data_IF_412227078324
#
_entry.id   IF_412227078324
#
_cell.length_a   1.000
_cell.length_b   1.000
_cell.length_c   1.000
_cell.angle_alpha   90.00
_cell.angle_beta   90.00
_cell.angle_gamma   90.00
#
_symmetry.space_group_name_H-M   'P 1'
#
loop_
_entity.id
_entity.type
_entity.pdbx_description
1 polymer ?
#
# COMPACT_ATOMS: atom_id res chain seq x y z
N UNK A 1 -17.54 7.48 14.14
CA UNK A 1 -17.00 6.39 13.52
C UNK A 1 -16.89 5.22 14.22
N UNK A 2 -16.40 4.45 14.55
CA UNK A 2 -16.24 2.75 15.06
C UNK A 2 -14.94 2.30 14.25
N UNK A 3 -13.98 1.89 15.48
CA UNK A 3 -13.05 1.21 14.76
C UNK A 3 -13.28 -0.25 15.51
N UNK A 4 -13.02 -1.41 14.72
CA UNK A 4 -13.93 -2.59 14.39
C UNK A 4 -12.74 -3.63 14.21
N UNK A 5 -12.00 -4.84 14.74
CA UNK A 5 -11.84 -6.70 14.52
C UNK A 5 -12.15 -6.71 13.56
N UNK A 6 -11.18 -7.80 13.14
CA UNK A 6 -12.08 -8.27 11.68
C UNK A 6 -12.98 -9.52 12.55
N UNK A 7 -13.28 -9.73 13.44
CA UNK A 7 -14.40 -10.90 14.35
C UNK A 7 -15.63 -10.04 13.97
N UNK A 8 -15.76 -8.70 14.38
CA UNK A 8 -16.87 -8.03 14.31
C UNK A 8 -17.42 -7.50 13.10
N UNK A 9 -16.35 -8.09 11.71
CA UNK A 9 -17.24 -7.27 10.48
C UNK A 9 -17.72 -8.81 10.31
N UNK A 10 -19.17 -8.21 9.91
CA UNK A 10 -20.26 -9.29 9.14
C UNK A 10 -20.11 -8.98 7.55
N UNK A 11 -19.26 -9.21 6.92
CA UNK A 11 -19.47 -8.69 5.62
C UNK A 11 -20.72 -9.85 4.35
N UNK A 12 -21.91 -9.37 4.05
CA UNK A 12 -23.16 -10.04 3.47
C UNK A 12 -22.71 -9.91 1.90
N UNK A 13 -23.59 -10.78 1.52
CA UNK A 13 -23.53 -10.93 -0.16
C UNK A 13 -23.75 -9.77 -0.96
N UNK A 14 -25.20 -9.03 -0.38
CA UNK A 14 -25.02 -7.28 -1.13
C UNK A 14 -24.08 -6.69 -1.38
N UNK A 15 -22.97 -6.54 0.07
CA UNK A 15 -21.83 -6.06 -0.06
C UNK A 15 -21.00 -5.48 -1.03
N UNK A 16 -20.97 -4.91 -1.96
CA UNK A 16 -20.14 -4.11 -2.86
C UNK A 16 -18.46 -4.42 -2.39
N UNK A 17 -18.05 -5.14 -2.60
CA UNK A 17 -16.39 -5.50 -2.55
C UNK A 17 -15.24 -4.99 -3.22
N UNK A 18 -14.48 -4.00 -2.75
CA UNK A 18 -12.84 -4.04 -3.57
C UNK A 18 -11.94 -3.77 -2.67
N UNK A 19 -10.68 -5.26 -3.61
CA UNK A 19 -9.91 -5.88 -3.51
C UNK A 19 -9.11 -5.59 -4.07
N UNK A 20 -7.41 -6.18 -3.93
CA UNK A 20 -6.30 -5.37 -4.51
C UNK A 20 -6.94 -6.88 -6.08
N UNK A 21 -6.27 -6.25 -6.85
CA UNK A 21 -6.20 -7.36 -8.49
C UNK A 21 -5.09 -8.23 -7.69
N UNK A 22 -5.56 -9.62 -8.58
CA UNK A 22 -5.05 -10.35 -8.69
C UNK A 22 -3.99 -10.98 -9.50
N UNK A 23 -4.82 -10.42 -10.57
CA UNK A 23 -4.57 -10.57 -12.05
C UNK A 23 -2.46 -9.92 -12.29
N UNK A 24 -2.30 -8.92 -12.30
CA UNK A 24 -0.47 -8.50 -12.32
C UNK A 24 -0.16 -9.20 -11.32
N UNK A 25 -0.53 -9.98 -10.03
CA UNK A 25 0.81 -10.98 -9.49
C UNK A 25 0.74 -12.65 -10.58
N UNK A 26 -0.93 -12.82 -10.65
CA UNK A 26 -0.51 -13.65 -11.72
C UNK A 26 0.16 -13.99 -13.29
N UNK A 27 -0.09 -12.41 -14.17
CA UNK A 27 0.51 -12.49 -15.20
C UNK A 27 2.21 -12.31 -14.77
N UNK A 28 2.75 -12.02 -14.02
CA UNK A 28 4.41 -11.87 -13.50
C UNK A 28 4.56 -13.23 -13.49
N UNK A 29 3.84 -13.80 -12.54
CA UNK A 29 4.04 -15.65 -12.71
C UNK A 29 4.04 -16.76 -13.64
N UNK A 30 3.40 -16.38 -14.45
CA UNK A 30 3.46 -16.47 -15.91
C UNK A 30 4.19 -16.38 -17.04
N UNK A 31 5.00 -15.08 -16.87
CA UNK A 31 5.77 -14.28 -17.69
C UNK A 31 7.38 -15.02 -17.18
N UNK A 32 7.39 -15.64 -15.92
CA UNK A 32 8.67 -15.92 -15.42
C UNK A 32 8.20 -17.70 -15.94
N UNK A 33 7.46 -18.25 -15.55
CA UNK A 33 7.30 -19.87 -15.57
C UNK A 33 7.41 -19.78 -17.69
N UNK A 34 7.04 -19.05 -18.38
CA UNK A 34 7.21 -18.81 -19.47
C UNK A 34 8.62 -18.54 -20.23
N UNK A 35 9.32 -18.28 -19.35
CA UNK A 35 10.63 -17.81 -19.42
C UNK A 35 11.69 -18.93 -19.04
N UNK A 36 10.93 -19.71 -18.40
CA UNK A 36 11.83 -20.76 -17.75
C UNK A 36 11.68 -22.29 -18.80
N UNK A 37 10.67 -22.20 -18.92
CA UNK A 37 10.06 -23.22 -20.34
C UNK A 37 11.05 -22.48 -21.53
N UNK A 38 11.13 -21.18 -21.94
CA UNK A 38 11.73 -21.01 -22.98
C UNK A 38 13.70 -21.52 -22.66
N UNK A 39 13.70 -21.66 -21.41
CA UNK A 39 15.17 -21.75 -21.51
C UNK A 39 15.45 -23.07 -20.97
N UNK A 40 14.47 -24.25 -20.75
CA UNK A 40 14.43 -25.57 -21.10
C UNK A 40 14.33 -26.25 -22.16
N UNK A 41 13.39 -25.29 -23.08
CA UNK A 41 13.56 -25.57 -24.50
C UNK A 41 14.97 -25.23 -24.98
N UNK A 42 15.51 -24.13 -25.18
CA UNK A 42 17.08 -24.17 -25.57
C UNK A 42 18.07 -25.05 -25.08
N UNK A 43 17.87 -25.07 -23.59
CA UNK A 43 18.63 -26.22 -23.55
C UNK A 43 19.01 -27.94 -24.19
N UNK A 44 17.45 -28.44 -24.55
CA UNK A 44 17.01 -29.09 -25.12
C UNK A 44 17.22 -29.03 -26.11
N UNK A 45 17.28 -28.18 -27.18
CA UNK A 45 18.15 -28.01 -28.75
C UNK A 45 19.89 -28.05 -28.32
N UNK A 46 20.68 -28.42 -27.44
CA UNK A 46 21.57 -28.42 -27.42
C UNK A 46 22.50 -26.99 -27.44
N UNK A 47 22.19 -25.98 -27.62
CA UNK A 47 22.40 -24.58 -27.57
C UNK A 47 23.25 -24.47 -26.91
N UNK A 48 22.27 -24.52 -25.13
CA UNK A 48 22.46 -23.88 -23.90
C UNK A 48 22.98 -24.87 -23.35
N UNK A 49 24.67 -24.70 -23.20
CA UNK A 49 24.74 -25.52 -21.85
C UNK A 49 24.41 -25.57 -20.51
N UNK A 50 24.99 -26.77 -20.31
CA UNK A 50 23.81 -27.06 -18.33
C UNK A 50 23.48 -26.30 -17.60
N UNK A 51 24.93 -25.71 -17.33
CA UNK A 51 25.11 -24.53 -16.10
C UNK A 51 24.44 -23.20 -16.20
N UNK A 52 24.59 -22.95 -17.88
CA UNK A 52 23.81 -21.45 -18.36
C UNK A 52 22.26 -21.87 -17.55
N UNK A 53 21.84 -23.00 -18.44
CA UNK A 53 20.19 -23.00 -18.02
C UNK A 53 19.77 -23.59 -16.18
N UNK A 54 20.81 -24.46 -15.29
CA UNK A 54 20.30 -24.14 -14.31
C UNK A 54 20.43 -22.46 -13.38
N UNK A 55 21.26 -22.42 -13.69
CA UNK A 55 21.46 -20.64 -13.42
C UNK A 55 20.51 -19.56 -13.59
N UNK A 56 20.42 -19.81 -14.78
CA UNK A 56 19.24 -18.76 -15.85
C UNK A 56 17.53 -19.26 -15.36
N UNK A 57 17.47 -20.51 -15.80
CA UNK A 57 16.21 -21.08 -15.20
C UNK A 57 15.91 -21.26 -14.53
N UNK A 58 16.91 -21.38 -13.26
CA UNK A 58 16.67 -21.76 -11.56
C UNK A 58 15.96 -20.52 -11.03
N UNK A 59 16.71 -19.02 -11.55
CA UNK A 59 16.38 -17.75 -10.94
C UNK A 59 15.23 -17.50 -11.74
N UNK A 60 14.86 -17.91 -13.04
CA UNK A 60 13.58 -17.42 -13.57
C UNK A 60 12.43 -18.26 -12.78
N UNK A 61 12.77 -19.42 -11.95
CA UNK A 61 11.54 -20.73 -11.56
C UNK A 61 11.57 -20.05 -10.02
N UNK A 62 12.48 -19.33 -9.37
CA UNK A 62 12.10 -19.07 -8.23
C UNK A 62 11.54 -17.82 -8.39
N UNK A 63 11.73 -16.74 -9.38
CA UNK A 63 10.75 -15.59 -9.16
C UNK A 63 9.32 -15.82 -9.47
N UNK A 64 8.88 -16.92 -10.80
CA UNK A 64 7.52 -17.52 -10.51
C UNK A 64 7.45 -17.47 -9.45
N UNK A 65 7.56 -18.95 -8.34
CA UNK A 65 7.32 -19.32 -7.64
C UNK A 65 7.23 -17.99 -6.03
N UNK A 66 7.97 -17.06 -6.26
CA UNK A 66 7.43 -15.80 -5.31
C UNK A 66 6.67 -14.98 -5.58
N UNK A 67 5.93 -14.56 -7.17
CA UNK A 67 4.82 -14.19 -7.71
C UNK A 67 3.76 -14.98 -7.18
N UNK A 68 3.82 -16.44 -7.64
CA UNK A 68 2.64 -17.14 -7.43
C UNK A 68 1.96 -16.90 -5.93
N UNK A 69 3.35 -17.33 -4.96
CA UNK A 69 3.19 -17.14 -3.50
C UNK A 69 2.19 -15.72 -3.60
N UNK A 70 2.71 -14.44 -3.76
CA UNK A 70 2.28 -13.32 -3.99
C UNK A 70 0.52 -13.17 -3.84
N UNK A 71 0.36 -13.93 -5.24
CA UNK A 71 -1.06 -14.46 -5.74
C UNK A 71 -1.80 -15.52 -5.08
N UNK A 72 -1.16 -16.43 -4.39
CA UNK A 72 -1.99 -16.88 -3.56
C UNK A 72 -2.50 -16.01 -2.19
N UNK A 73 -1.75 -15.38 -1.77
CA UNK A 73 -2.29 -13.95 -1.14
C UNK A 73 -3.69 -13.47 -1.20
N UNK A 74 -3.63 -13.28 -2.50
CA UNK A 74 -4.73 -12.23 -3.34
C UNK A 74 -5.46 -12.89 -3.37
N UNK A 75 -6.05 -13.94 -3.06
CA UNK A 75 -6.89 -15.46 -3.24
C UNK A 75 -7.36 -15.06 -1.36
N UNK A 76 -6.93 -14.36 -0.52
CA UNK A 76 -7.21 -14.77 0.65
C UNK A 76 -8.75 -14.06 0.50
N UNK A 77 -9.49 -14.20 1.95
CA UNK A 77 -10.56 -13.50 2.43
C UNK A 77 -10.61 -12.34 2.80
N UNK A 78 -9.02 -12.30 3.22
CA UNK A 78 -8.68 -10.71 3.64
C UNK A 78 -8.15 -9.95 2.52
N UNK A 79 -8.12 -10.13 1.65
CA UNK A 79 -8.14 -9.27 0.60
C UNK A 79 -9.09 -8.45 0.05
N UNK A 80 -9.11 -7.66 0.74
CA UNK A 80 -9.83 -6.73 0.71
C UNK A 80 -9.86 -5.39 1.38
N UNK A 81 -10.17 -3.87 1.07
CA UNK A 81 -9.76 -2.94 1.14
C UNK A 81 -11.37 -1.89 1.71
N UNK A 82 -12.13 -2.21 0.69
CA UNK A 82 -13.44 -1.29 1.07
C UNK A 82 -14.43 -1.93 1.01
N UNK A 83 -15.31 -2.23 1.53
CA UNK A 83 -16.95 -3.06 1.53
C UNK A 83 -17.81 -1.75 1.53
N UNK A 84 -18.86 -1.71 0.66
CA UNK A 84 -19.87 -0.44 0.67
C UNK A 84 -20.95 -1.73 0.38
N UNK A 85 -22.19 -1.55 1.96
CA UNK A 85 -23.01 -2.37 2.08
C UNK A 85 -24.41 -1.30 2.32
N UNK A 86 -25.25 -1.42 2.22
CA UNK A 86 -26.68 -0.85 2.76
C UNK A 86 -26.02 0.13 4.08
N UNK A 87 -26.47 1.30 3.98
CA UNK A 87 -26.20 1.98 5.43
C UNK A 87 -25.13 2.09 6.03
N UNK A 88 -23.93 1.51 5.22
CA UNK A 88 -22.43 1.38 6.12
C UNK A 88 -20.94 1.14 4.81
N UNK A 89 -20.14 2.16 5.24
CA UNK A 89 -19.08 1.56 5.03
C UNK A 89 -17.79 1.48 5.51
N UNK A 90 -17.18 -0.14 5.21
CA UNK A 90 -15.43 0.00 5.91
C UNK A 90 -14.81 -0.56 5.07
N UNK A 91 -14.05 0.34 5.57
CA UNK A 91 -12.40 0.44 5.39
C UNK A 91 -11.31 0.14 5.72
N UNK A 92 -10.81 -1.13 5.18
CA UNK A 92 -9.76 -1.85 5.99
C UNK A 92 -8.46 -1.25 5.70
N UNK A 93 -7.84 -0.96 6.91
CA UNK A 93 -6.12 -0.25 6.90
C UNK A 93 -5.28 -1.15 6.71
N UNK A 94 -4.91 -2.18 7.04
CA UNK A 94 -4.31 -3.06 7.46
C UNK A 94 -3.74 -3.90 5.96
N UNK A 95 -2.95 -3.74 5.79
CA UNK A 95 -2.48 -4.47 4.18
C UNK A 95 -3.05 -6.37 4.37
N UNK A 96 -3.67 -6.90 3.48
CA UNK A 96 -3.85 -8.29 3.02
C UNK A 96 -2.50 -9.16 3.45
N UNK A 97 -1.74 -8.82 2.99
CA UNK A 97 0.11 -8.98 2.78
C UNK A 97 0.52 -9.42 4.53
N UNK A 98 -0.11 -8.34 5.14
CA UNK A 98 0.51 -8.72 6.70
C UNK A 98 -0.64 -9.55 7.44
N UNK A 99 -1.36 -10.58 7.07
CA UNK A 99 -2.31 -11.60 7.69
C UNK A 99 -1.79 -13.07 8.34
N UNK A 100 -0.02 -12.24 9.05
CA UNK A 100 0.76 -12.75 9.82
C UNK A 100 0.54 -12.28 11.11
N UNK A 101 0.13 -10.96 10.98
CA UNK A 101 0.22 -10.30 12.15
C UNK A 101 -1.41 -10.22 13.24
N UNK A 102 -1.59 -10.21 14.37
CA UNK A 102 -2.75 -10.67 15.51
C UNK A 102 -3.73 -10.14 15.30
N UNK A 103 -4.90 -11.15 14.51
CA UNK A 103 -6.50 -10.39 14.39
C UNK A 103 -7.25 -9.64 15.35
N UNK A 104 -6.82 -10.24 16.90
CA UNK A 104 -7.19 -9.54 18.05
C UNK A 104 -7.31 -8.23 18.14
N UNK A 105 -6.60 -7.02 16.95
CA UNK A 105 -6.94 -5.85 17.23
C UNK A 105 -7.23 -5.04 15.86
N UNK A 106 -8.44 -4.16 16.39
CA UNK A 106 -8.80 -3.22 15.42
C UNK A 106 -8.26 -2.75 14.54
N UNK A 107 -8.81 -3.39 13.12
CA UNK A 107 -8.17 -3.38 11.84
C UNK A 107 -9.45 -2.28 10.73
N UNK A 108 -10.56 -2.02 10.82
CA UNK A 108 -11.48 -1.50 10.10
C UNK A 108 -11.98 -0.35 11.11
N UNK A 109 -12.10 0.75 10.15
CA UNK A 109 -13.00 1.60 10.46
C UNK A 109 -14.70 1.04 9.62
N UNK A 110 -15.58 1.35 10.69
CA UNK A 110 -16.58 1.66 10.05
C UNK A 110 -17.78 3.28 10.31
N UNK A 111 -17.68 3.31 8.99
CA UNK A 111 -18.20 4.62 8.95
C UNK A 111 -19.93 4.16 8.46
N UNK A 112 -20.48 5.37 9.07
CA UNK A 112 -22.22 5.26 8.60
C UNK A 112 -22.08 6.77 7.26
N UNK A 113 -22.78 6.48 6.42
CA UNK A 113 -22.94 7.71 5.40
C UNK A 113 -23.54 9.17 5.85
N UNK A 114 -24.12 9.11 6.88
CA UNK A 114 -24.44 10.60 7.85
C UNK A 114 -23.12 10.66 8.14
N UNK A 115 -22.07 9.82 8.27
CA UNK A 115 -20.83 11.00 8.91
C UNK A 115 -20.02 11.29 8.16
N UNK A 116 -20.28 11.03 6.65
CA UNK A 116 -19.83 11.53 5.79
C UNK A 116 -20.09 12.47 4.70
N UNK A 117 -19.29 13.87 5.03
CA UNK A 117 -19.67 15.09 4.35
C UNK A 117 -19.41 15.09 2.82
N UNK A 118 -18.75 14.36 2.33
CA UNK A 118 -18.08 14.48 0.99
C UNK A 118 -17.17 13.13 0.71
N UNK A 119 -17.08 13.02 -0.74
CA UNK A 119 -16.03 11.80 -1.40
C UNK A 119 -15.13 12.75 -2.56
N UNK A 120 -14.05 12.37 -2.79
CA UNK A 120 -13.78 12.63 -3.77
C UNK A 120 -12.28 11.91 -4.34
N UNK A 121 -12.46 12.04 -5.57
CA UNK A 121 -11.01 11.52 -6.61
C UNK A 121 -10.00 12.22 -6.79
N UNK A 122 -8.44 11.72 -6.07
CA UNK A 122 -7.15 12.44 -6.31
C UNK A 122 -6.47 11.62 -7.10
N UNK A 123 -6.42 12.81 -8.02
CA UNK A 123 -5.22 11.97 -8.69
C UNK A 123 -3.83 12.79 -8.38
N UNK A 124 -2.84 11.87 -7.72
CA UNK A 124 -1.51 12.79 -7.17
C UNK A 124 0.02 12.00 -7.67
N UNK A 125 0.83 12.72 -8.17
CA UNK A 125 1.98 12.91 -8.39
C UNK A 125 2.85 13.11 -7.60
N UNK A 126 4.10 11.65 -7.31
CA UNK A 126 4.63 12.19 -5.80
C UNK A 126 6.08 12.01 -7.30
N UNK A 127 6.77 13.14 -6.51
CA UNK A 127 8.49 13.37 -7.72
C UNK A 127 9.04 13.59 -6.48
N UNK A 128 9.93 12.52 -6.40
CA UNK A 128 11.34 12.08 -5.62
C UNK A 128 12.86 11.68 -6.10
N UNK A 129 13.40 11.48 -5.41
CA UNK A 129 14.77 11.03 -5.88
C UNK A 129 15.12 9.29 -5.92
N UNK A 130 15.15 8.78 -6.71
CA UNK A 130 15.09 6.98 -6.89
C UNK A 130 16.97 6.90 -6.42
N UNK A 131 16.78 5.40 -6.07
CA UNK A 131 17.72 5.60 -5.48
C UNK A 131 19.36 5.52 -6.46
N UNK A 132 19.48 5.69 -7.91
CA UNK A 132 20.13 6.08 -8.80
C UNK A 132 20.45 7.51 -8.91
N UNK A 133 19.43 8.34 -8.18
CA UNK A 133 19.93 9.99 -8.19
C UNK A 133 19.11 11.27 -8.97
N UNK A 134 18.50 9.86 -9.89
CA UNK A 134 17.28 10.50 -10.99
C UNK A 134 16.41 10.52 -10.61
N UNK A 135 15.92 11.72 -10.65
CA UNK A 135 14.65 12.27 -10.24
C UNK A 135 12.81 11.26 -11.08
N UNK A 136 12.40 10.66 -10.36
CA UNK A 136 11.42 9.80 -10.52
C UNK A 136 9.91 10.04 -10.06
N UNK A 137 9.01 9.98 -10.91
CA UNK A 137 7.61 10.17 -10.95
C UNK A 137 6.82 9.61 -10.34
N UNK A 138 5.68 8.95 -9.53
CA UNK A 138 4.96 8.05 -9.12
C UNK A 138 3.83 8.80 -9.10
N UNK A 139 2.77 8.13 -10.21
CA UNK A 139 1.37 8.42 -9.91
C UNK A 139 0.83 7.31 -9.19
N UNK A 140 -0.60 8.53 -8.35
CA UNK A 140 -1.12 7.12 -7.19
C UNK A 140 -2.51 8.19 -7.69
N UNK A 141 -4.03 7.19 -7.81
CA UNK A 141 -5.07 7.65 -7.67
C UNK A 141 -5.16 7.23 -6.55
N UNK A 142 -6.00 7.96 -5.52
CA UNK A 142 -6.36 7.71 -3.87
C UNK A 142 -8.04 8.13 -4.23
N UNK A 143 -8.90 7.67 -3.36
CA UNK A 143 -10.51 8.39 -2.78
C UNK A 143 -9.97 9.12 -1.36
N UNK A 144 -10.61 10.39 -1.39
CA UNK A 144 -10.57 11.03 -0.20
C UNK A 144 -12.08 10.95 0.20
N UNK A 145 -12.41 10.78 1.36
CA UNK A 145 -13.50 10.50 2.27
C UNK A 145 -13.65 11.52 3.38
N UNK A 146 -14.04 12.87 3.16
CA UNK A 146 -14.45 13.92 4.36
C UNK A 146 -15.45 13.82 5.29
N UNK A 147 -15.20 13.79 6.98
CA UNK A 147 -16.27 13.19 7.88
C UNK A 147 -16.34 14.34 8.33
N UNK A 148 -17.12 14.06 9.31
CA UNK A 148 -17.68 15.82 10.01
C UNK A 148 -16.42 15.40 11.41
N UNK A 149 -16.42 14.34 11.93
CA UNK A 149 -15.91 14.25 13.49
C UNK A 149 -14.23 14.19 13.00
N UNK A 150 -13.31 14.66 13.87
CA UNK A 150 -11.80 14.66 14.10
C UNK A 150 -11.08 13.02 13.86
N UNK A 151 -10.53 12.78 13.42
CA UNK A 151 -10.37 11.30 13.08
C UNK A 151 -9.02 11.01 14.29
N UNK A 152 -8.48 12.09 15.34
CA UNK A 152 -7.38 11.76 16.16
C UNK A 152 -7.09 9.97 16.55
N UNK A 153 -8.65 9.26 17.22
CA UNK A 153 -8.27 8.21 17.60
C UNK A 153 -7.84 7.25 16.44
N UNK A 154 -8.22 7.31 14.95
CA UNK A 154 -7.84 6.97 13.95
C UNK A 154 -6.01 6.94 14.12
N UNK A 155 -5.87 8.65 13.87
CA UNK A 155 -4.13 8.89 13.28
C UNK A 155 -3.54 7.80 14.35
N UNK A 156 -3.44 7.84 15.41
CA UNK A 156 -2.90 6.96 16.77
C UNK A 156 -2.83 5.75 16.20
N UNK A 157 -4.49 5.00 15.90
CA UNK A 157 -4.19 3.46 15.18
C UNK A 157 -3.34 3.22 14.34
N UNK A 158 -3.45 4.31 13.19
CA UNK A 158 -2.66 4.05 12.52
C UNK A 158 -1.43 4.30 12.79
N UNK A 159 -0.65 4.90 13.61
CA UNK A 159 0.57 5.26 14.38
C UNK A 159 0.92 3.64 14.40
N UNK A 160 0.15 3.35 15.52
CA UNK A 160 0.50 2.01 16.12
C UNK A 160 0.56 0.54 15.08
N UNK A 161 -0.16 0.79 14.32
CA UNK A 161 0.10 -0.37 13.15
C UNK A 161 0.79 0.16 12.13
N UNK A 162 1.66 1.27 11.86
CA UNK A 162 2.97 1.13 11.33
C UNK A 162 4.45 0.64 12.27
N UNK A 163 4.20 0.86 13.59
CA UNK A 163 5.16 0.51 14.93
C UNK A 163 4.82 -0.87 14.73
N UNK A 164 3.84 -1.94 14.93
CA UNK A 164 3.73 -2.94 14.79
C UNK A 164 4.92 -3.86 14.63
N UNK A 165 5.49 -4.50 15.24
CA UNK A 165 6.81 -5.72 14.90
C UNK A 165 5.97 -7.02 14.45
N UNK A 166 6.56 -7.25 13.60
CA UNK A 166 5.96 -8.82 13.00
C UNK A 166 6.72 -9.79 13.80
N UNK A 167 5.93 -11.16 14.36
CA UNK A 167 5.95 -12.38 15.33
C UNK A 167 7.28 -13.00 14.36
N UNK A 168 8.08 -13.77 14.86
CA UNK A 168 9.48 -14.37 14.70
C UNK A 168 9.16 -15.96 14.34
N UNK A 169 9.35 -16.14 13.05
CA UNK A 169 8.63 -17.24 12.74
C UNK A 169 9.98 -18.30 12.98
N UNK A 170 9.98 -19.39 13.85
CA UNK A 170 11.12 -20.23 13.72
C UNK A 170 10.99 -21.35 13.12
N UNK A 171 11.43 -21.45 12.08
CA UNK A 171 11.72 -22.44 10.71
C UNK A 171 13.49 -23.17 11.03
N UNK A 172 13.63 -23.35 9.65
CA UNK A 172 15.05 -23.92 9.02
C UNK A 172 15.98 -22.40 9.50
N UNK A 173 15.49 -21.61 9.38
CA UNK A 173 15.92 -19.88 9.85
C UNK A 173 14.66 -19.18 10.57
N UNK A 174 15.11 -18.26 11.63
CA UNK A 174 14.20 -17.47 12.00
C UNK A 174 14.14 -16.13 11.27
N UNK A 175 13.09 -15.70 10.81
CA UNK A 175 12.67 -14.72 9.97
C UNK A 175 11.33 -13.49 10.75
N UNK A 176 11.58 -12.62 10.60
CA UNK A 176 10.35 -11.75 10.55
C UNK A 176 10.32 -11.07 9.91
N UNK A 177 8.70 -11.15 8.88
CA UNK A 177 8.42 -10.33 7.95
C UNK A 177 7.21 -9.60 8.17
N UNK A 178 7.50 -8.10 7.34
CA UNK A 178 6.42 -7.17 7.83
C UNK A 178 6.27 -6.14 6.18
N UNK A 179 5.43 -6.03 5.89
CA UNK A 179 5.14 -5.28 4.54
C UNK A 179 4.84 -4.02 5.10
N UNK A 180 5.57 -2.90 4.43
CA UNK A 180 5.16 -1.71 4.87
C UNK A 180 4.35 -1.06 3.49
N UNK A 181 2.91 -1.64 3.22
CA UNK A 181 2.00 -0.68 2.85
C UNK A 181 0.41 -0.57 3.72
N UNK A 182 0.93 0.79 3.64
CA UNK A 182 -0.25 1.84 4.50
C UNK A 182 -1.15 1.64 3.43
N UNK A 183 -2.42 1.61 3.28
CA UNK A 183 -3.01 1.63 1.76
C UNK A 183 -4.50 2.53 2.18
N UNK A 184 -4.40 2.91 4.02
CA UNK A 184 -5.21 4.31 4.60
C UNK A 184 -4.39 5.18 5.03
N UNK A 185 -4.19 6.45 5.00
CA UNK A 185 -3.88 8.03 5.52
C UNK A 185 -4.94 8.54 6.13
N UNK A 186 -4.85 9.56 6.53
CA UNK A 186 -5.60 10.62 7.14
C UNK A 186 -4.45 11.81 6.93
N UNK A 187 -5.59 12.94 6.45
CA UNK A 187 -5.25 14.17 5.55
C UNK A 187 -6.07 15.04 6.74
N UNK A 188 -5.47 16.15 6.85
CA UNK A 188 -6.46 17.35 7.67
C UNK A 188 -7.18 17.24 8.47
N UNK A 189 -6.68 16.21 9.29
CA UNK A 189 -7.17 15.97 10.48
C UNK A 189 -9.18 15.03 10.50
N UNK A 190 -9.12 15.58 9.37
CA UNK A 190 -10.76 14.66 8.69
C UNK A 190 -10.96 13.82 7.43
N UNK A 191 -9.97 14.17 6.69
CA UNK A 191 -9.88 13.24 5.58
C UNK A 191 -9.61 11.60 5.64
N UNK A 192 -10.20 10.80 5.49
CA UNK A 192 -9.49 9.43 5.12
C UNK A 192 -9.20 9.21 3.79
N UNK A 193 -7.67 9.08 3.21
CA UNK A 193 -7.38 9.20 1.80
C UNK A 193 -7.14 7.80 2.02
N UNK A 194 -7.28 6.54 0.93
CA UNK A 194 -7.37 5.50 0.75
C UNK A 194 -6.68 5.54 -1.06
N UNK A 195 -5.40 4.71 -0.88
CA UNK A 195 -4.91 4.28 -2.00
C UNK A 195 -5.50 3.58 -3.19
N UNK A 196 -6.11 3.98 -4.36
CA UNK A 196 -6.62 3.04 -5.04
C UNK A 196 -5.89 2.32 -6.02
N UNK A 197 -4.92 3.32 -6.90
CA UNK A 197 -3.70 2.54 -7.50
C UNK A 197 -2.61 3.22 -7.51
N UNK A 198 -1.86 2.38 -7.50
CA UNK A 198 -0.42 2.94 -7.26
C UNK A 198 0.52 2.13 -8.05
N UNK A 199 1.84 2.25 -8.33
CA UNK A 199 2.76 1.22 -9.43
C UNK A 199 2.66 -0.56 -8.65
N UNK A 200 2.49 -0.36 -7.35
CA UNK A 200 2.62 -2.04 -6.75
C UNK A 200 1.02 -2.47 -6.53
N UNK A 201 0.17 -1.26 -6.85
CA UNK A 201 -1.03 -2.17 -6.21
C UNK A 201 -2.16 -1.77 -6.98
N UNK A 202 -3.31 -2.07 -7.47
CA UNK A 202 -4.11 -1.74 -8.17
C UNK A 202 -6.06 -2.37 -7.58
N UNK A 203 -6.51 -1.81 -6.79
CA UNK A 203 -8.01 -2.27 -6.40
C UNK A 203 -9.12 -1.91 -7.65
N UNK A 204 -10.08 -3.24 -7.04
CA UNK A 204 -10.68 -3.52 -8.30
C UNK A 204 -11.78 -3.95 -7.11
N UNK A 205 -13.25 -3.92 -7.79
CA UNK A 205 -13.61 -2.65 -8.92
C UNK A 205 -13.28 -1.59 -9.00
N UNK A 206 -12.81 -0.85 -10.00
CA UNK A 206 -12.15 0.74 -10.14
C UNK A 206 -12.77 1.68 -9.35
N UNK A 207 -12.30 2.53 -9.53
CA UNK A 207 -12.73 4.33 -8.17
C UNK A 207 -14.05 4.45 -8.63
N UNK A 208 -13.92 4.67 -10.07
CA UNK A 208 -15.57 5.43 -10.23
C UNK A 208 -16.98 4.17 -10.06
N UNK A 209 -16.48 2.90 -9.77
CA UNK A 209 -17.64 2.57 -9.25
C UNK A 209 -18.14 2.51 -7.89
N UNK A 210 -17.06 2.64 -6.81
CA UNK A 210 -17.40 3.15 -5.59
C UNK A 210 -17.98 4.71 -5.80
N UNK A 211 -17.31 5.57 -6.42
CA UNK A 211 -18.06 6.86 -6.44
C UNK A 211 -19.19 6.54 -6.72
N UNK A 212 -19.80 6.21 -7.75
CA UNK A 212 -21.79 5.81 -8.23
C UNK A 212 -22.02 5.40 -6.81
N UNK A 213 -21.54 4.02 -5.90
CA UNK A 213 -22.04 3.61 -4.98
C UNK A 213 -22.11 4.28 -3.52
N UNK A 214 -21.28 5.26 -3.31
CA UNK A 214 -21.42 7.08 -2.61
C UNK A 214 -22.54 7.43 -2.93
N UNK A 215 -22.78 7.85 -3.71
CA UNK A 215 -23.70 8.79 -4.54
C UNK A 215 -25.06 8.47 -4.55
N UNK A 216 -25.10 7.07 -4.97
CA UNK A 216 -26.71 6.45 -4.30
C UNK A 216 -26.63 6.00 -2.73
N UNK A 217 -26.13 6.40 -1.79
CA UNK A 217 -25.94 6.62 -0.37
C UNK A 217 -26.32 7.84 0.10
N UNK A 218 -26.39 9.05 -1.08
CA UNK A 218 -26.73 10.52 -1.03
C UNK A 218 -25.74 11.51 -0.50
N UNK A 219 -24.47 10.37 -0.78
CA UNK A 219 -23.04 11.23 0.06
C UNK A 219 -22.46 12.08 -1.36
N UNK A 220 -22.38 13.35 -0.80
CA UNK A 220 -21.76 14.38 -2.01
C UNK A 220 -20.39 13.68 -2.42
N UNK A 221 -20.01 14.15 -3.86
CA UNK A 221 -19.55 14.25 -4.78
C UNK A 221 -18.64 15.10 -4.95
N UNK A 222 -17.43 15.31 -4.74
CA UNK A 222 -16.79 16.31 -4.69
C UNK A 222 -15.92 16.42 -6.18
N UNK A 223 -15.37 17.39 -6.64
CA UNK A 223 -14.65 17.41 -8.37
C UNK A 223 -13.72 16.70 -7.98
N UNK A 224 -13.05 15.86 -9.05
CA UNK A 224 -11.73 15.58 -9.11
C UNK A 224 -10.59 16.33 -8.71
N UNK A 225 -9.64 16.31 -7.69
CA UNK A 225 -8.60 16.54 -7.40
C UNK A 225 -7.22 16.74 -8.31
N UNK A 226 -5.91 17.38 -9.08
CA UNK A 226 -5.14 16.74 -8.87
C UNK A 226 -3.74 17.53 -8.01
N UNK A 227 -3.31 16.65 -7.82
CA UNK A 227 -2.03 17.09 -6.08
C UNK A 227 -0.82 16.75 -7.19
N UNK A 228 0.40 17.59 -6.02
CA UNK A 228 1.75 17.39 -7.19
C UNK A 228 2.42 17.56 -5.91
N UNK A 229 2.96 16.31 -5.62
CA UNK A 229 3.65 16.79 -4.55
C UNK A 229 5.27 16.90 -4.71
N UNK A 230 6.18 17.24 -5.04
CA UNK A 230 7.76 17.89 -5.60
C UNK A 230 8.52 17.78 -4.11
N UNK A 231 9.09 16.20 -3.64
CA UNK A 231 9.92 16.16 -2.61
C UNK A 231 10.90 16.21 -2.69
N UNK A 232 11.60 16.71 -4.31
CA UNK A 232 13.23 17.23 -5.01
C UNK A 232 13.39 18.44 -4.07
N UNK A 233 12.24 19.39 -3.61
CA UNK A 233 12.79 20.74 -3.26
C UNK A 233 12.91 20.88 -2.08
N UNK A 234 14.41 20.62 -1.88
CA UNK A 234 14.53 20.97 -0.26
C UNK A 234 14.99 22.13 -0.12
N UNK A 235 13.97 23.04 0.84
CA UNK A 235 14.13 24.81 1.49
C UNK A 235 14.71 24.27 2.75
N UNK A 236 15.79 25.30 2.44
CA UNK A 236 17.38 25.65 3.30
C UNK A 236 16.52 25.98 4.44
N UNK A 237 15.77 26.66 4.60
CA UNK A 237 15.33 27.60 5.66
C UNK A 237 14.22 27.29 6.48
N UNK A 238 13.40 26.24 6.32
CA UNK A 238 12.29 25.53 6.80
C UNK A 238 12.37 23.91 6.90
N UNK A 239 13.18 23.62 8.17
CA UNK A 239 13.35 22.63 8.92
C UNK A 239 12.33 21.72 8.85
N UNK A 240 10.61 22.30 9.58
CA UNK A 240 9.71 21.34 9.47
C UNK A 240 8.78 20.97 8.35
N UNK A 241 9.00 22.14 7.07
CA UNK A 241 8.52 21.64 6.18
C UNK A 241 9.58 20.55 4.89
N UNK A 242 10.97 19.96 6.07
CA UNK A 242 11.34 19.09 5.34
C UNK A 242 11.04 17.39 6.00
N UNK A 243 10.96 17.92 6.86
CA UNK A 243 10.75 16.72 7.83
C UNK A 243 9.18 16.27 8.16
N UNK A 244 8.43 17.40 7.12
CA UNK A 244 6.83 16.80 7.06
C UNK A 244 7.14 15.99 5.80
N UNK A 245 7.83 16.46 4.83
CA UNK A 245 8.02 15.53 3.35
C UNK A 245 8.46 14.71 3.73
N UNK A 246 10.07 14.28 4.49
CA UNK A 246 10.23 13.20 4.96
C UNK A 246 9.25 12.29 5.93
N UNK A 247 8.61 12.45 6.29
CA UNK A 247 7.76 11.94 7.15
C UNK A 247 6.31 11.15 6.34
N UNK A 248 5.44 12.07 5.41
CA UNK A 248 4.43 12.07 4.43
C UNK A 248 5.24 10.67 3.35
N UNK A 249 6.85 10.73 3.04
CA UNK A 249 7.18 9.69 2.18
C UNK A 249 7.39 8.54 2.89
N UNK A 250 7.37 8.68 4.39
CA UNK A 250 7.34 7.18 5.07
C UNK A 250 6.55 6.49 5.21
N UNK A 251 5.36 7.11 5.70
CA UNK A 251 4.00 7.25 6.28
C UNK A 251 3.33 6.15 4.93
N UNK A 252 3.72 6.83 3.37
CA UNK A 252 3.14 6.21 2.17
C UNK A 252 3.79 5.04 1.93
N UNK A 253 4.66 4.56 2.47
CA UNK A 253 5.59 3.51 2.70
C UNK A 253 6.60 3.50 1.53
N UNK A 254 7.25 4.65 1.71
CA UNK A 254 8.55 4.67 0.69
C UNK A 254 9.36 5.12 1.55
N UNK A 255 9.77 4.25 2.62
CA UNK A 255 10.85 3.90 3.61
C UNK A 255 12.42 4.89 2.58
N UNK A 256 12.85 4.08 0.97
CA UNK A 256 14.00 4.39 0.95
C UNK A 256 14.08 5.60 0.39
N UNK A 257 12.81 6.09 0.03
CA UNK A 257 12.95 8.05 -0.52
C UNK A 257 12.61 8.70 0.17
N UNK A 258 12.22 8.35 1.86
CA UNK A 258 11.90 9.18 2.50
C UNK A 258 13.79 9.26 3.53
N UNK A 259 14.16 7.83 3.71
CA UNK A 259 15.70 7.83 4.24
C UNK A 259 16.69 8.78 3.06
N UNK A 260 16.41 8.51 1.63
CA UNK A 260 17.15 9.53 1.24
C UNK A 260 17.20 10.84 0.71
N UNK A 261 15.56 11.43 1.45
CA UNK A 261 15.39 12.58 1.46
C UNK A 261 16.19 13.18 2.33
N UNK A 262 16.29 12.57 3.64
CA UNK A 262 16.78 12.97 5.28
C UNK A 262 18.36 13.09 5.18
N UNK A 263 19.08 12.30 4.64
CA UNK A 263 20.85 12.41 3.81
C UNK A 263 20.84 13.42 3.56
N UNK A 264 19.86 14.33 1.90
CA UNK A 264 20.28 15.44 1.61
C UNK A 264 20.03 16.85 2.19
N UNK A 265 18.93 16.83 3.31
CA UNK A 265 18.35 17.67 4.04
C UNK A 265 19.44 17.94 5.24
N UNK A 266 19.53 16.64 6.21
CA UNK A 266 20.81 16.79 7.15
C UNK A 266 22.32 16.65 7.14
N UNK A 267 22.35 16.23 5.91
CA UNK A 267 23.90 15.46 5.42
C UNK A 267 24.06 13.65 6.37
N UNK A 268 23.07 13.66 6.96
CA UNK A 268 23.17 12.15 7.42
C UNK A 268 23.82 10.97 6.65
N UNK A 269 24.80 9.79 7.55
CA UNK A 269 25.14 8.98 6.99
C UNK A 269 23.30 8.12 6.81
N UNK A 270 23.42 6.63 6.18
CA UNK A 270 22.58 6.05 5.95
C UNK A 270 21.88 5.22 7.20
N UNK A 271 22.63 5.03 7.93
CA UNK A 271 22.21 4.47 9.48
C UNK A 271 21.53 5.71 10.47
N UNK A 272 22.42 6.74 10.40
CA UNK A 272 21.56 7.60 11.18
C UNK A 272 20.22 8.57 10.30
N UNK A 273 19.98 8.78 9.19
CA UNK A 273 18.86 8.63 7.95
C UNK A 273 17.55 7.79 8.59
N UNK A 274 17.39 6.63 8.32
CA UNK A 274 17.01 5.54 8.55
C UNK A 274 16.79 5.87 10.59
N UNK A 275 17.50 5.85 11.05
CA UNK A 275 16.99 6.42 12.75
C UNK A 275 16.36 6.90 12.75
N UNK A 276 16.60 8.76 11.96
CA UNK A 276 15.77 9.36 11.60
C UNK A 276 14.71 9.54 11.54
N UNK A 277 14.45 8.78 10.36
CA UNK A 277 12.69 8.04 9.61
C UNK A 277 12.21 7.70 10.20
N UNK A 278 12.63 6.58 10.94
CA UNK A 278 12.37 5.62 11.88
C UNK A 278 11.77 6.47 13.48
N UNK A 279 12.70 7.46 14.07
CA UNK A 279 12.14 8.07 14.74
C UNK A 279 11.02 9.47 15.04
N UNK A 280 10.48 9.53 13.35
CA UNK A 280 9.62 10.34 12.62
C UNK A 280 8.33 9.23 12.66
N UNK A 281 8.23 8.91 12.43
CA UNK A 281 7.25 7.46 12.79
C UNK A 281 6.46 6.81 14.01
N UNK A 282 7.51 7.28 15.09
CA UNK A 282 7.77 7.10 16.67
C UNK A 282 6.56 8.04 16.84
#
# INVERSE_FOLDING_TARGET
MQLLTLKDVSITVQDSRFKQSSLTKLIAALLFLGLTIGFFCWYKSGEMPLFAFLISGGFMLLFSLIFFSFFKKTLSPLNWLMVVGPGRILIKFRSYLNSNLPETEPQVIKLNPDEIISANIVKQELVYYSHKNSKTTEYRTSLDIVVADELSELKERLKYERNLKAKKVKSVVTYSTKIHHYPVSVIDNNIIRIEWKSPASIITPGIKKVIDLLQRQCITIEPQKHEVNDFTRINSKDDKQNEENILQLAQNGNILAATKLAKRVYNYNTTQAREFVEGLLE
#
